data_IF_250086682467
#
_entry.id   IF_250086682467
#
_cell.length_a   1.000
_cell.length_b   1.000
_cell.length_c   1.000
_cell.angle_alpha   90.00
_cell.angle_beta   90.00
_cell.angle_gamma   90.00
#
_symmetry.space_group_name_H-M   'P 1'
#
loop_
_entity.id
_entity.type
_entity.pdbx_description
1 polymer ?
#
# COMPACT_ATOMS: atom_id res chain seq x y z
N UNK A 1 17.90 12.45 -12.66
CA UNK A 1 17.45 13.88 -11.45
C UNK A 1 17.67 13.75 -10.33
N UNK A 2 18.05 12.48 -9.50
CA UNK A 2 18.53 13.14 -8.31
C UNK A 2 19.86 12.93 -8.16
N UNK A 3 20.71 12.06 -8.50
CA UNK A 3 22.09 12.19 -9.38
C UNK A 3 22.39 13.99 -9.89
N UNK A 4 21.89 14.37 -10.77
CA UNK A 4 22.15 15.65 -11.47
C UNK A 4 21.59 16.40 -10.30
N UNK A 5 20.58 16.53 -9.39
CA UNK A 5 21.02 17.55 -8.04
C UNK A 5 21.66 17.47 -7.13
N UNK A 6 22.48 16.36 -6.85
CA UNK A 6 23.46 16.39 -5.96
C UNK A 6 24.78 16.85 -6.56
N UNK A 7 24.98 16.98 -8.08
CA UNK A 7 26.16 17.05 -8.53
C UNK A 7 25.92 18.84 -8.97
N UNK A 8 24.94 19.38 -8.37
CA UNK A 8 24.98 20.70 -8.44
C UNK A 8 24.61 21.45 -7.70
N UNK A 9 24.91 20.86 -6.12
CA UNK A 9 25.02 21.64 -4.63
C UNK A 9 23.68 21.34 -4.47
N UNK A 10 23.24 20.60 -4.68
CA UNK A 10 21.42 20.47 -4.17
C UNK A 10 20.47 21.90 -4.55
N UNK A 11 20.48 22.31 -5.99
CA UNK A 11 20.29 23.31 -6.80
C UNK A 11 18.78 22.30 -6.80
N UNK A 12 17.88 22.34 -6.55
CA UNK A 12 16.06 21.96 -6.41
C UNK A 12 15.09 22.75 -8.00
N UNK A 13 16.12 24.35 -7.89
CA UNK A 13 15.50 24.94 -8.79
C UNK A 13 15.50 24.63 -10.23
N UNK A 14 16.68 24.44 -10.41
CA UNK A 14 17.41 24.20 -11.49
C UNK A 14 16.97 22.87 -12.17
N UNK A 15 17.43 21.79 -11.07
CA UNK A 15 16.45 20.54 -11.37
C UNK A 15 15.21 20.31 -11.36
N UNK A 16 14.20 20.84 -10.70
CA UNK A 16 12.97 21.37 -11.12
C UNK A 16 12.51 21.79 -12.81
N UNK A 17 13.56 22.47 -13.15
CA UNK A 17 12.99 22.94 -14.62
C UNK A 17 13.43 22.28 -15.53
N UNK A 18 14.89 21.48 -15.21
CA UNK A 18 15.39 20.70 -16.36
C UNK A 18 14.27 19.22 -16.53
N UNK A 19 13.87 18.74 -15.50
CA UNK A 19 13.27 17.46 -15.24
C UNK A 19 11.56 18.03 -15.56
N UNK A 20 11.26 18.81 -15.60
CA UNK A 20 9.95 19.17 -15.83
C UNK A 20 9.07 18.52 -14.63
N UNK A 21 9.35 18.82 -12.74
CA UNK A 21 9.02 18.71 -11.87
C UNK A 21 8.71 19.44 -11.23
N UNK A 22 8.18 19.73 -9.87
CA UNK A 22 7.81 20.55 -9.36
C UNK A 22 9.11 21.11 -7.94
N UNK A 23 9.42 21.87 -7.78
CA UNK A 23 10.46 22.04 -6.92
C UNK A 23 10.42 21.61 -5.07
N UNK A 24 9.41 20.68 -4.85
CA UNK A 24 8.84 20.19 -3.86
C UNK A 24 9.46 18.29 -4.52
N UNK A 25 8.77 18.12 -5.52
CA UNK A 25 9.58 16.73 -6.07
C UNK A 25 11.06 16.74 -6.21
N UNK A 26 11.64 18.06 -7.03
CA UNK A 26 12.81 17.58 -6.64
C UNK A 26 13.98 17.76 -5.39
N UNK A 27 13.53 18.28 -4.55
CA UNK A 27 13.42 18.02 -3.22
C UNK A 27 13.31 17.12 -2.24
N UNK A 28 11.95 16.30 -2.63
CA UNK A 28 11.81 15.02 -1.68
C UNK A 28 12.30 13.60 -2.49
N UNK A 29 12.35 13.90 -3.62
CA UNK A 29 13.18 12.56 -4.43
C UNK A 29 14.81 12.55 -3.89
N UNK A 30 15.67 13.91 -3.75
CA UNK A 30 17.00 14.09 -3.18
C UNK A 30 16.53 13.63 -1.64
N UNK A 31 15.80 13.95 -0.80
CA UNK A 31 16.08 13.77 0.87
C UNK A 31 15.70 11.86 0.33
N UNK A 32 14.95 11.51 -0.25
CA UNK A 32 14.87 10.02 0.00
C UNK A 32 15.71 9.72 -0.05
N UNK A 33 16.15 9.91 -1.35
CA UNK A 33 17.85 8.97 -2.23
C UNK A 33 18.93 9.10 -1.01
N UNK A 34 18.70 10.19 -0.38
CA UNK A 34 20.04 10.09 1.08
C UNK A 34 19.57 9.30 1.88
N UNK A 35 18.73 9.53 2.17
CA UNK A 35 17.76 8.56 3.71
C UNK A 35 18.17 7.05 3.35
N UNK A 36 17.84 6.46 2.30
CA UNK A 36 17.39 5.41 2.24
C UNK A 36 17.98 4.72 0.77
N UNK A 37 18.86 5.69 -0.01
CA UNK A 37 18.78 4.98 -1.51
C UNK A 37 18.50 5.26 -2.39
N UNK A 38 18.71 4.03 -3.81
CA UNK A 38 17.91 4.05 -4.53
C UNK A 38 16.48 3.30 -4.66
N UNK A 39 16.65 2.45 -3.25
CA UNK A 39 15.35 1.71 -3.53
C UNK A 39 14.53 2.15 -3.16
N UNK A 40 14.29 3.77 -2.36
CA UNK A 40 13.20 4.16 -1.56
C UNK A 40 12.53 4.83 -2.94
N UNK A 41 12.99 5.59 -4.04
CA UNK A 41 12.50 6.02 -4.76
C UNK A 41 11.23 5.35 -6.06
N UNK A 42 12.12 3.61 -5.70
CA UNK A 42 11.03 2.23 -6.62
C UNK A 42 9.82 3.01 -6.55
N UNK A 43 9.05 2.73 -7.47
CA UNK A 43 7.67 3.10 -7.84
C UNK A 43 6.88 1.81 -6.94
N UNK A 44 6.21 1.64 -5.76
CA UNK A 44 5.57 0.66 -5.19
C UNK A 44 3.98 0.84 -4.96
N UNK A 45 3.42 2.50 -5.68
CA UNK A 45 2.01 2.44 -6.01
C UNK A 45 1.25 1.33 -6.38
N UNK A 46 0.34 0.85 -5.97
CA UNK A 46 -0.65 -0.41 -6.35
C UNK A 46 0.39 -1.74 -5.86
N UNK A 47 1.39 -1.76 -5.27
CA UNK A 47 2.33 -3.04 -4.96
C UNK A 47 1.75 -3.18 -3.64
N UNK A 48 1.57 -4.57 -3.40
CA UNK A 48 1.51 -4.91 -1.65
C UNK A 48 3.03 -5.16 -1.32
N UNK A 49 3.85 -5.02 -0.33
CA UNK A 49 4.97 -5.27 0.08
C UNK A 49 5.20 -6.76 -0.05
N UNK A 50 6.56 -7.02 -0.56
CA UNK A 50 6.71 -8.73 -0.58
C UNK A 50 6.88 -9.37 0.98
N UNK A 51 6.22 -10.31 1.13
CA UNK A 51 6.10 -11.12 2.43
C UNK A 51 7.25 -11.19 2.95
N UNK A 52 8.59 -11.39 2.23
CA UNK A 52 9.64 -10.84 3.12
C UNK A 52 10.11 -9.39 3.36
N UNK A 53 9.42 -8.42 3.38
CA UNK A 53 9.80 -6.99 3.62
C UNK A 53 8.58 -6.48 4.12
N UNK A 54 7.47 -7.67 4.61
CA UNK A 54 6.85 -7.30 5.95
C UNK A 54 7.29 -7.41 7.23
N UNK A 55 7.10 -6.19 8.25
CA UNK A 55 7.20 -6.87 9.34
C UNK A 55 6.40 -7.52 10.01
N UNK A 56 6.61 -8.77 11.24
CA UNK A 56 5.71 -9.46 11.35
C UNK A 56 4.74 -8.99 12.06
N UNK A 57 4.27 -7.42 12.29
CA UNK A 57 3.04 -6.98 12.92
C UNK A 57 2.06 -6.66 11.50
N UNK A 58 2.91 -6.20 10.39
CA UNK A 58 1.95 -6.21 8.80
C UNK A 58 1.58 -7.74 8.56
N UNK A 59 2.13 -8.50 8.72
CA UNK A 59 1.74 -10.25 8.41
C UNK A 59 0.81 -10.34 8.95
N UNK A 60 1.04 -9.87 10.46
CA UNK A 60 -0.53 -10.84 11.40
C UNK A 60 -1.79 -9.47 10.96
N UNK A 61 -1.40 -7.94 10.55
CA UNK A 61 -2.75 -7.56 10.33
C UNK A 61 -2.91 -8.22 9.01
N UNK A 62 -2.24 -8.38 7.73
CA UNK A 62 -2.92 -8.95 6.39
C UNK A 62 -3.31 -10.46 6.46
N UNK A 63 -2.97 -11.03 7.82
CA UNK A 63 -3.78 -12.14 8.01
C UNK A 63 -4.99 -12.07 8.63
N UNK A 64 -5.12 -11.04 9.76
CA UNK A 64 -6.11 -11.06 10.33
C UNK A 64 -7.57 -10.41 9.48
N UNK A 65 -6.95 -9.35 8.49
CA UNK A 65 -7.95 -8.82 8.00
C UNK A 65 -9.06 -10.53 6.56
N UNK A 66 -7.70 -11.23 6.44
CA UNK A 66 -8.59 -12.24 5.79
C UNK A 66 -9.22 -13.15 6.55
N UNK A 67 -8.60 -13.54 7.71
CA UNK A 67 -9.73 -14.27 8.79
C UNK A 67 -11.04 -13.43 9.08
N UNK A 68 -10.78 -12.26 9.26
CA UNK A 68 -12.20 -11.47 9.46
C UNK A 68 -12.74 -11.74 8.42
N UNK A 69 -12.97 -11.30 6.99
CA UNK A 69 -13.51 -11.75 5.66
C UNK A 69 -14.28 -12.99 5.86
N UNK A 70 -13.31 -13.91 5.55
CA UNK A 70 -14.17 -15.25 6.29
C UNK A 70 -14.79 -15.59 7.22
N UNK A 71 -14.64 -15.29 8.50
CA UNK A 71 -15.69 -15.55 9.65
C UNK A 71 -17.17 -14.70 8.98
N UNK A 72 -16.68 -13.33 8.36
CA UNK A 72 -18.47 -12.69 7.58
C UNK A 72 -18.42 -13.61 6.90
N UNK A 73 -17.96 -13.70 5.95
CA UNK A 73 -18.89 -14.73 4.91
C UNK A 73 -18.91 -16.38 5.66
N UNK A 74 -18.51 -17.11 6.72
CA UNK A 74 -19.60 -17.67 7.11
C UNK A 74 -20.33 -17.62 7.72
N UNK A 75 -20.55 -16.08 8.31
CA UNK A 75 -21.94 -15.62 9.50
C UNK A 75 -22.99 -15.61 8.81
N UNK A 76 -22.46 -15.27 7.33
CA UNK A 76 -23.88 -14.66 6.16
C UNK A 76 -24.34 -16.15 5.90
N UNK A 77 -23.86 -16.62 5.47
CA UNK A 77 -24.04 -18.25 5.00
C UNK A 77 -24.80 -19.16 6.28
N UNK A 78 -24.31 -18.90 6.96
CA UNK A 78 -24.90 -19.28 8.35
C UNK A 78 -26.61 -18.49 8.86
N UNK A 79 -26.49 -17.18 8.48
CA UNK A 79 -27.77 -16.38 8.76
C UNK A 79 -28.51 -16.86 7.16
N UNK A 80 -28.12 -17.04 6.22
CA UNK A 80 -29.02 -17.81 5.09
C UNK A 80 -29.64 -18.25 5.57
N UNK A 81 -28.73 -19.84 5.85
CA UNK A 81 -29.37 -21.28 5.87
C UNK A 81 -30.76 -21.61 6.91
N UNK A 82 -30.23 -20.53 8.25
CA UNK A 82 -31.51 -20.23 9.29
C UNK A 82 -32.74 -19.75 8.49
N UNK A 83 -32.80 -18.29 7.68
CA UNK A 83 -33.68 -18.00 7.24
C UNK A 83 -34.44 -19.13 5.96
N UNK A 84 -33.43 -19.66 5.50
CA UNK A 84 -34.18 -20.70 4.61
C UNK A 84 -34.70 -21.64 5.17
N UNK A 85 -34.68 -22.15 6.63
CA UNK A 85 -35.16 -23.07 7.05
C UNK A 85 -36.48 -22.20 7.50
N UNK A 86 -36.32 -20.99 8.41
CA UNK A 86 -37.51 -20.67 8.85
C UNK A 86 -39.00 -20.34 7.42
N UNK A 87 -38.33 -20.15 6.91
CA UNK A 87 -39.36 -20.03 5.13
C UNK A 87 -40.24 -21.47 4.64
N UNK A 88 -39.07 -22.62 4.66
CA UNK A 88 -39.50 -23.85 4.60
C UNK A 88 -40.44 -24.47 5.71
N UNK A 89 -40.76 -24.38 7.24
CA UNK A 89 -41.18 -24.31 8.42
C UNK A 89 -42.48 -23.78 8.15
N UNK A 90 -42.40 -22.94 7.89
CA UNK A 90 -43.67 -21.86 7.80
C UNK A 90 -44.46 -22.05 6.07
N UNK A 91 -44.00 -22.63 5.19
CA UNK A 91 -44.62 -23.63 4.41
C UNK A 91 -45.25 -24.89 4.41
N UNK A 92 -45.00 -25.83 5.32
CA UNK A 92 -45.39 -26.50 5.94
C UNK A 92 -46.76 -26.61 7.50
#
# INVERSE_FOLDING_TARGET
MVQYCIAHDHNYAETSEKYQVSYQQARNFTLKYEAYGIESLRDNRGKRKSEDEMSELEKLKAENKILRAEKERAEMEASFLKKLEEIERRRR
#
